data_IF_420191480032
#
_entry.id   IF_420191480032
#
_cell.length_a   1.000
_cell.length_b   1.000
_cell.length_c   1.000
_cell.angle_alpha   90.00
_cell.angle_beta   90.00
_cell.angle_gamma   90.00
#
_symmetry.space_group_name_H-M   'P 1'
#
loop_
_entity.id
_entity.type
_entity.pdbx_description
1 polymer ?
#
# COMPACT_ATOMS: atom_id res chain seq x y z
N UNK A 1 2.53 0.82 13.43
CA UNK A 1 1.93 0.70 12.25
C UNK A 1 2.39 0.38 11.28
N UNK A 2 2.57 -0.72 10.28
CA UNK A 2 2.93 -1.17 8.79
C UNK A 2 1.59 -0.48 7.68
N UNK A 3 3.09 0.27 6.64
CA UNK A 3 2.63 0.41 5.60
C UNK A 3 3.15 0.11 4.24
N UNK A 4 2.24 0.04 3.27
CA UNK A 4 2.69 -0.44 1.91
C UNK A 4 1.66 0.13 0.95
N UNK A 5 2.14 0.08 -0.50
CA UNK A 5 1.73 0.61 -1.58
C UNK A 5 1.89 -0.36 -2.30
N UNK A 6 0.88 -0.99 -3.33
CA UNK A 6 0.72 -2.16 -4.67
C UNK A 6 -0.01 -1.45 -5.29
N UNK A 7 -0.06 -1.98 -6.61
CA UNK A 7 -0.48 -1.57 -7.81
C UNK A 7 -0.91 -2.71 -8.21
N UNK A 8 -2.66 -3.16 -8.99
CA UNK A 8 -3.18 -4.06 -9.28
C UNK A 8 -3.12 -3.75 -10.97
N UNK A 9 -2.74 -4.40 -11.60
CA UNK A 9 -3.01 -4.94 -13.33
C UNK A 9 -4.01 -5.03 -13.85
N UNK A 10 -4.98 -4.77 -14.23
CA UNK A 10 -6.01 -5.79 -14.90
C UNK A 10 -5.62 -6.51 -16.13
N UNK A 11 -4.62 -7.02 -16.60
CA UNK A 11 -4.17 -7.83 -17.25
C UNK A 11 -4.58 -8.67 -16.69
N UNK A 12 -4.73 -10.14 -17.61
CA UNK A 12 -4.94 -11.76 -17.42
C UNK A 12 -3.88 -12.37 -16.79
N UNK A 13 -3.36 -12.79 -15.94
CA UNK A 13 -2.39 -13.53 -15.62
C UNK A 13 -2.12 -14.83 -16.81
N UNK A 14 -0.86 -14.42 -17.25
CA UNK A 14 -0.65 -15.94 -18.58
C UNK A 14 -0.56 -17.32 -17.36
N UNK A 15 -1.98 -17.82 -17.40
CA UNK A 15 -2.04 -19.09 -16.60
C UNK A 15 -2.47 -20.48 -17.24
N UNK A 16 -1.95 -21.38 -17.59
CA UNK A 16 -2.61 -23.16 -18.21
C UNK A 16 -3.81 -23.02 -17.73
N UNK A 17 -4.43 -22.91 -18.88
CA UNK A 17 -6.33 -23.31 -18.88
C UNK A 17 -6.76 -25.02 -20.01
N UNK A 18 -7.56 -25.48 -19.42
CA UNK A 18 -8.04 -26.83 -20.35
C UNK A 18 -8.58 -26.29 -21.11
N UNK A 19 -8.00 -26.72 -22.50
CA UNK A 19 -8.57 -26.71 -23.71
C UNK A 19 -8.46 -27.83 -24.13
N UNK A 20 -9.61 -28.53 -25.53
CA UNK A 20 -9.43 -29.61 -26.43
C UNK A 20 -7.50 -29.89 -27.32
N UNK A 21 -7.36 -31.09 -26.65
CA UNK A 21 -6.21 -31.45 -27.35
C UNK A 21 -6.27 -31.34 -28.76
N UNK A 22 -4.71 -29.87 -29.13
CA UNK A 22 -4.39 -29.08 -30.63
C UNK A 22 -5.07 -27.92 -30.23
N UNK A 23 -5.84 -27.41 -29.66
CA UNK A 23 -6.53 -26.13 -29.80
C UNK A 23 -6.17 -25.47 -28.92
N UNK A 24 -5.60 -24.24 -29.04
CA UNK A 24 -5.58 -23.31 -27.85
C UNK A 24 -6.50 -22.28 -27.97
N UNK A 25 -6.67 -21.89 -26.51
CA UNK A 25 -7.80 -21.17 -25.66
C UNK A 25 -7.56 -19.58 -26.36
N UNK A 26 -8.43 -19.05 -27.13
CA UNK A 26 -8.08 -17.41 -27.50
C UNK A 26 -9.26 -16.75 -26.67
N UNK A 27 -8.74 -16.24 -25.45
CA UNK A 27 -9.43 -15.84 -24.55
C UNK A 27 -8.95 -14.02 -25.52
N UNK A 28 -10.03 -13.39 -25.65
CA UNK A 28 -10.52 -11.87 -26.05
C UNK A 28 -10.32 -10.93 -25.23
N UNK A 29 -9.42 -10.22 -25.34
CA UNK A 29 -9.03 -9.45 -24.36
C UNK A 29 -8.54 -8.21 -24.70
N UNK A 30 -9.07 -6.75 -24.12
CA UNK A 30 -8.73 -5.16 -23.85
C UNK A 30 -7.45 -4.80 -23.44
N UNK A 31 -6.61 -4.44 -24.21
CA UNK A 31 -5.38 -4.10 -23.46
C UNK A 31 -5.61 -2.90 -23.34
N UNK A 32 -6.32 -2.53 -22.37
CA UNK A 32 -6.31 -1.20 -21.36
C UNK A 32 -5.68 -1.80 -20.14
N UNK A 33 -4.37 -0.99 -19.78
CA UNK A 33 -3.37 -0.80 -18.68
C UNK A 33 -4.15 -0.55 -18.07
N UNK A 34 -5.69 -1.12 -17.01
CA UNK A 34 -6.24 -0.44 -16.28
C UNK A 34 -5.56 -0.61 -15.34
N UNK A 35 -4.59 0.18 -14.31
CA UNK A 35 -4.37 -0.23 -12.89
C UNK A 35 -5.15 0.29 -11.60
N UNK A 36 -4.61 -0.52 -10.80
CA UNK A 36 -5.64 -0.04 -9.48
C UNK A 36 -4.41 0.11 -8.86
N UNK A 37 -4.48 1.18 -8.23
CA UNK A 37 -3.47 1.30 -7.00
C UNK A 37 -4.01 1.06 -5.76
N UNK A 38 -3.26 0.99 -4.67
CA UNK A 38 -3.48 0.68 -3.37
C UNK A 38 -2.70 0.94 -2.33
N UNK A 39 -2.96 1.62 -1.48
CA UNK A 39 -2.25 1.85 0.23
C UNK A 39 -2.91 1.07 0.93
N UNK A 40 -2.04 0.65 2.22
CA UNK A 40 -2.88 -0.22 3.35
C UNK A 40 -1.89 0.25 4.24
N UNK A 41 -2.32 -0.08 4.91
CA UNK A 41 -1.81 -0.10 6.53
C UNK A 41 -2.24 -1.33 7.60
N UNK A 42 -1.38 -2.15 8.40
CA UNK A 42 -2.10 -2.89 9.31
C UNK A 42 -1.55 -2.14 10.61
N UNK A 43 -2.45 -1.91 11.45
CA UNK A 43 -1.89 -1.47 12.89
C UNK A 43 -1.84 -2.27 14.02
N UNK A 44 -1.02 -2.39 15.07
CA UNK A 44 -1.02 -3.07 16.31
C UNK A 44 -1.24 -2.32 17.60
N UNK A 45 -1.95 -2.30 18.00
CA UNK A 45 -2.08 -1.50 19.51
C UNK A 45 -1.22 -2.89 20.96
N UNK A 46 0.08 -2.36 21.19
CA UNK A 46 0.60 -3.04 22.41
C UNK A 46 -0.03 -3.57 23.58
N UNK A 47 -0.64 -2.56 23.73
CA UNK A 47 -1.42 -2.58 25.28
C UNK A 47 -2.94 -3.33 24.58
N UNK A 48 -3.50 -3.16 23.79
CA UNK A 48 -4.75 -3.79 23.64
C UNK A 48 -4.76 -5.06 23.09
N UNK A 49 -4.00 -5.27 22.27
CA UNK A 49 -3.60 -6.57 21.28
C UNK A 49 -4.71 -6.41 20.05
N UNK A 50 -5.00 -5.14 19.77
CA UNK A 50 -6.00 -5.70 18.65
C UNK A 50 -4.90 -4.86 17.13
N UNK A 51 -5.32 -5.80 16.39
CA UNK A 51 -5.11 -5.55 14.72
C UNK A 51 -6.25 -4.28 14.03
N UNK A 52 -5.82 -3.60 13.31
CA UNK A 52 -6.23 -2.84 12.40
C UNK A 52 -5.89 -2.78 11.12
N UNK A 53 -7.03 -2.34 10.61
CA UNK A 53 -6.52 -2.67 8.52
C UNK A 53 -7.12 -1.70 8.19
N UNK A 54 -6.25 -0.50 7.42
CA UNK A 54 -6.54 0.23 6.77
C UNK A 54 -6.19 0.33 5.00
N UNK A 55 -7.41 0.42 4.18
CA UNK A 55 -7.15 0.45 2.91
C UNK A 55 -7.47 1.55 1.91
N UNK A 56 -7.14 2.37 1.33
CA UNK A 56 -7.45 2.74 0.06
C UNK A 56 -6.87 2.58 -1.20
N UNK A 57 -8.35 3.18 -2.34
CA UNK A 57 -8.08 2.41 -3.24
C UNK A 57 -7.88 3.11 -4.23
N UNK A 58 -6.93 3.14 -5.35
CA UNK A 58 -7.25 4.75 -6.39
C UNK A 58 -7.14 4.16 -7.57
N UNK A 59 -8.28 4.33 -8.30
CA UNK A 59 -8.38 3.96 -9.54
C UNK A 59 -7.31 4.91 -10.68
N UNK A 60 -6.85 3.87 -11.57
CA UNK A 60 -6.39 4.58 -12.41
C UNK A 60 -4.92 5.79 -12.42
N UNK A 61 -4.27 5.92 -11.85
CA UNK A 61 -3.74 6.89 -10.66
C UNK A 61 -2.32 5.89 -9.91
N UNK A 62 -1.44 6.71 -9.92
CA UNK A 62 -0.36 6.34 -9.25
C UNK A 62 -0.56 6.68 -7.52
N UNK A 63 -0.38 5.92 -6.56
CA UNK A 63 0.19 6.24 -5.46
C UNK A 63 1.73 7.24 -5.57
N UNK A 64 0.72 8.23 -4.92
CA UNK A 64 1.43 9.65 -4.78
C UNK A 64 2.09 10.13 -3.29
N UNK A 65 3.45 10.75 -2.77
CA UNK A 65 3.64 11.39 -1.72
C UNK A 65 2.07 12.18 -1.25
N UNK A 66 1.31 12.86 -2.06
CA UNK A 66 -0.01 13.41 -2.09
C UNK A 66 -0.76 12.68 -1.48
N UNK A 67 -1.22 11.42 -2.04
CA UNK A 67 -2.36 9.96 -1.53
C UNK A 67 -1.91 9.69 -0.16
N UNK A 68 -0.22 9.38 0.04
CA UNK A 68 0.23 8.74 1.22
C UNK A 68 -0.03 9.84 2.39
N UNK A 69 0.12 11.35 2.45
CA UNK A 69 -0.40 12.51 3.46
C UNK A 69 -1.52 12.17 3.61
N UNK A 70 -2.41 12.57 2.96
CA UNK A 70 -4.03 11.80 2.88
C UNK A 70 -4.65 11.22 3.54
N UNK A 71 -4.08 9.39 3.09
CA UNK A 71 -4.01 8.57 3.76
C UNK A 71 -3.42 8.77 5.47
N UNK A 72 -2.24 8.89 5.64
CA UNK A 72 -2.08 9.25 6.74
C UNK A 72 -2.67 10.09 7.78
N UNK A 73 -2.99 11.48 7.05
CA UNK A 73 -4.28 12.12 7.36
C UNK A 73 -5.97 11.02 8.48
N UNK A 74 -6.13 10.15 7.76
CA UNK A 74 -7.41 10.16 7.77
C UNK A 74 -7.42 8.54 8.56
N UNK A 75 -6.23 7.83 8.51
CA UNK A 75 -5.76 7.18 9.44
C UNK A 75 -5.27 7.54 10.83
N UNK A 76 -4.47 8.46 10.90
CA UNK A 76 -4.29 9.32 12.34
C UNK A 76 -5.58 9.79 12.84
N UNK A 77 -6.91 10.21 12.31
CA UNK A 77 -7.70 10.92 12.94
C UNK A 77 -8.36 9.40 13.76
N UNK A 78 -8.46 8.33 13.14
CA UNK A 78 -9.40 7.02 13.82
C UNK A 78 -8.07 6.49 15.29
N UNK A 79 -6.73 6.56 15.20
CA UNK A 79 -5.76 6.24 16.37
C UNK A 79 -5.25 7.57 17.12
N UNK A 80 -5.33 6.93 18.50
CA UNK A 80 -5.34 7.22 19.91
C UNK A 80 -4.00 7.09 20.04
N UNK A 81 -3.23 8.70 20.53
CA UNK A 81 -1.53 8.19 20.83
C UNK A 81 -0.80 8.57 19.79
N UNK A 82 0.51 7.97 20.27
CA UNK A 82 1.72 8.04 19.20
C UNK A 82 1.60 7.04 18.30
N UNK A 83 1.92 7.19 16.94
CA UNK A 83 1.69 6.17 16.39
C UNK A 83 3.02 6.25 15.58
N UNK A 84 4.05 4.54 15.82
CA UNK A 84 4.91 4.49 14.58
C UNK A 84 4.69 3.73 13.61
N UNK A 85 5.02 4.64 12.35
CA UNK A 85 4.61 3.87 11.16
C UNK A 85 6.15 3.43 10.70
N UNK A 86 6.30 2.60 10.43
CA UNK A 86 7.25 1.40 9.58
C UNK A 86 6.78 0.95 8.19
N UNK A 87 7.66 1.46 7.27
CA UNK A 87 7.85 1.44 5.73
C UNK A 87 9.23 1.01 4.90
N UNK A 88 9.01 1.29 3.99
CA UNK A 88 9.81 0.90 2.81
C UNK A 88 10.56 2.47 2.77
N UNK A 89 11.89 2.36 2.07
CA UNK A 89 12.96 3.88 1.82
C UNK A 89 12.51 4.42 0.62
N UNK A 90 10.87 3.69 0.33
CA UNK A 90 10.50 4.60 -1.33
C UNK A 90 10.72 5.82 -1.06
N UNK A 91 10.91 6.60 -2.33
CA UNK A 91 11.08 8.01 -2.98
C UNK A 91 9.59 8.73 -2.35
N UNK A 92 8.60 8.24 -2.66
CA UNK A 92 6.97 8.67 -2.56
C UNK A 92 7.44 9.21 -0.92
N UNK A 93 7.54 8.79 0.16
CA UNK A 93 7.45 8.61 1.99
C UNK A 93 8.47 9.44 2.01
N UNK A 94 9.28 10.19 0.95
CA UNK A 94 10.27 11.14 1.59
C UNK A 94 9.80 13.03 0.81
N UNK A 95 8.81 12.70 -0.13
CA UNK A 95 7.77 13.60 -0.51
C UNK A 95 7.72 14.71 0.47
N UNK A 96 7.37 16.11 -0.09
CA UNK A 96 7.14 17.44 0.77
C UNK A 96 6.22 17.07 1.47
N UNK A 97 4.55 16.85 0.74
CA UNK A 97 3.75 16.69 2.11
C UNK A 97 3.47 15.99 2.98
N UNK A 98 4.21 14.82 2.69
CA UNK A 98 5.07 13.57 4.05
C UNK A 98 5.52 14.50 5.05
N UNK A 99 6.67 15.32 4.54
CA UNK A 99 7.09 16.31 5.51
C UNK A 99 5.95 17.35 5.97
N UNK A 100 5.91 17.72 4.95
CA UNK A 100 4.75 18.71 5.82
C UNK A 100 3.90 18.14 7.13
N UNK A 101 3.51 16.89 7.13
CA UNK A 101 2.89 16.29 8.03
C UNK A 101 3.69 16.04 8.88
N UNK A 102 4.92 15.51 8.89
CA UNK A 102 5.59 14.86 9.75
C UNK A 102 5.54 16.51 10.81
N UNK A 103 5.76 17.04 10.37
CA UNK A 103 6.40 18.30 10.76
C UNK A 103 4.65 19.23 11.67
N UNK A 104 3.89 18.92 11.43
CA UNK A 104 2.84 19.35 11.89
C UNK A 104 2.05 18.22 12.81
N UNK A 105 2.80 17.16 12.73
CA UNK A 105 2.41 16.05 13.66
C UNK A 105 3.08 15.27 14.29
N UNK A 106 3.55 16.31 16.14
CA UNK A 106 4.65 15.61 16.37
C UNK A 106 3.87 14.39 17.16
N UNK A 107 2.89 13.37 16.83
CA UNK A 107 2.86 12.33 17.56
C UNK A 107 2.78 11.32 16.46
N UNK A 108 3.48 11.60 15.44
CA UNK A 108 3.63 10.70 13.93
C UNK A 108 5.33 10.61 13.73
N UNK A 109 5.69 9.00 14.00
CA UNK A 109 6.95 8.63 14.22
C UNK A 109 7.62 8.07 12.97
N UNK A 110 8.37 8.15 12.31
CA UNK A 110 8.72 7.54 10.96
C UNK A 110 9.74 6.71 11.33
N UNK A 111 10.08 5.34 10.95
CA UNK A 111 10.96 4.50 10.99
C UNK A 111 11.10 3.53 9.64
N UNK A 112 12.13 3.72 8.95
CA UNK A 112 11.98 2.90 7.79
C UNK A 112 12.44 1.47 8.00
N UNK A 113 12.28 0.78 7.37
CA UNK A 113 12.60 -0.92 6.78
C UNK A 113 14.14 -0.70 6.74
N UNK A 114 15.05 -1.80 7.36
CA UNK A 114 16.11 -2.17 6.28
C UNK A 114 15.98 -2.40 4.87
N UNK A 115 16.86 -2.00 4.31
CA UNK A 115 17.15 -2.23 2.71
C UNK A 115 16.70 -3.54 2.79
N UNK A 116 16.38 -4.02 1.58
CA UNK A 116 16.13 -5.24 1.13
C UNK A 116 15.63 -6.02 1.97
N UNK A 117 14.61 -5.75 2.81
CA UNK A 117 14.00 -6.94 3.71
C UNK A 117 11.92 -6.94 3.83
N UNK A 118 11.67 -7.25 2.62
CA UNK A 118 9.91 -6.86 2.10
C UNK A 118 9.79 -7.86 2.90
N UNK A 119 9.96 -9.23 4.05
CA UNK A 119 9.16 -10.12 4.90
C UNK A 119 9.52 -9.37 6.69
N UNK A 120 10.28 -8.41 6.63
CA UNK A 120 9.70 -8.12 8.08
C UNK A 120 8.58 -7.00 7.77
N UNK A 121 7.79 -6.49 6.71
CA UNK A 121 6.41 -5.82 6.29
C UNK A 121 5.13 -6.88 6.23
N UNK A 122 4.56 -6.82 7.59
CA UNK A 122 3.12 -7.87 7.20
C UNK A 122 1.77 -7.35 6.32
N UNK A 123 2.23 -6.11 5.92
CA UNK A 123 1.67 -5.86 4.74
C UNK A 123 1.74 -6.17 3.30
N UNK A 124 3.10 -6.48 2.79
CA UNK A 124 3.41 -7.41 2.03
C UNK A 124 3.07 -8.67 1.72
N UNK A 125 2.25 -9.18 3.02
CA UNK A 125 2.15 -10.84 2.95
C UNK A 125 0.80 -11.17 2.00
#
# INVERSE_FOLDING_TARGET
>A
MFLDECGFLLIPNVRRTWAPRGHTPIIPHRYRRDKVSAISAVTVSPRRRRCGLYIHFDPGSNITHVEVAVFLRAVLRQLRGHVIVLWDGGSIHKGPDVRALLTRCPRLHVEPFPGYAPDLNPDVA
#
